data_IF_121879759611
#
_entry.id   IF_121879759611
#
_cell.length_a   1.000
_cell.length_b   1.000
_cell.length_c   1.000
_cell.angle_alpha   90.00
_cell.angle_beta   90.00
_cell.angle_gamma   90.00
#
_symmetry.space_group_name_H-M   'P 1'
#
loop_
_entity.id
_entity.type
_entity.pdbx_description
1 polymer ?
#
# COMPACT_ATOMS: atom_id res chain seq x y z
N UNK A 1 -13.27 -26.96 -8.62
CA UNK A 1 -11.40 -26.58 -8.55
C UNK A 1 -10.74 -27.46 -9.33
N UNK A 2 -10.27 -27.37 -10.61
CA UNK A 2 -9.84 -27.56 -11.60
C UNK A 2 -8.39 -28.00 -11.05
N UNK A 3 -7.88 -28.79 -12.04
CA UNK A 3 -6.60 -29.88 -11.64
C UNK A 3 -4.86 -28.73 -11.38
N UNK A 4 -5.52 -27.60 -12.18
CA UNK A 4 -4.23 -26.86 -12.82
C UNK A 4 -4.32 -25.21 -11.67
N UNK A 5 -5.61 -24.87 -11.63
CA UNK A 5 -6.16 -23.92 -9.93
C UNK A 5 -5.64 -24.27 -8.67
N UNK A 6 -5.61 -25.62 -8.10
CA UNK A 6 -5.08 -26.71 -7.23
C UNK A 6 -3.50 -26.68 -7.56
N UNK A 7 -3.01 -26.74 -8.06
CA UNK A 7 -1.41 -26.76 -8.48
C UNK A 7 -0.77 -25.40 -7.97
N UNK A 8 -1.22 -24.47 -9.00
CA UNK A 8 -1.30 -22.60 -8.66
C UNK A 8 -1.03 -22.51 -7.10
N UNK A 9 -2.35 -22.90 -6.63
CA UNK A 9 -2.73 -22.15 -5.28
C UNK A 9 -1.74 -23.41 -4.19
N UNK A 10 -1.23 -24.49 -4.39
CA UNK A 10 -0.23 -25.61 -3.54
C UNK A 10 1.11 -24.34 -3.80
N UNK A 11 1.37 -24.48 -5.03
CA UNK A 11 2.92 -23.97 -5.05
C UNK A 11 2.85 -22.55 -4.35
N UNK A 12 1.87 -21.72 -4.66
CA UNK A 12 2.07 -20.52 -3.81
C UNK A 12 2.05 -20.79 -2.40
N UNK A 13 1.17 -21.53 -1.72
CA UNK A 13 1.39 -21.43 -0.50
C UNK A 13 2.97 -22.30 0.02
N UNK A 14 3.23 -23.42 -0.37
CA UNK A 14 4.41 -24.19 -0.67
C UNK A 14 5.86 -22.86 -0.54
N UNK A 15 5.22 -21.92 -1.44
CA UNK A 15 6.80 -20.80 -1.54
C UNK A 15 5.94 -19.42 -0.82
N UNK A 16 5.52 -19.61 0.57
CA UNK A 16 4.95 -18.91 1.65
C UNK A 16 4.42 -18.18 1.07
N UNK A 17 2.92 -17.92 0.62
CA UNK A 17 2.55 -17.17 0.36
C UNK A 17 1.52 -17.19 1.02
N UNK A 18 1.21 -16.47 2.16
CA UNK A 18 -0.06 -16.76 3.33
C UNK A 18 -1.56 -16.68 2.45
N UNK A 19 -1.71 -15.71 1.45
CA UNK A 19 -2.78 -15.45 0.73
C UNK A 19 -2.80 -15.88 -0.50
N UNK A 20 -3.97 -16.45 -1.44
CA UNK A 20 -3.88 -16.69 -3.02
C UNK A 20 -4.63 -16.96 -3.37
N UNK A 21 -5.33 -16.28 -4.25
CA UNK A 21 -6.77 -16.03 -4.70
C UNK A 21 -6.72 -16.04 -6.32
N UNK A 22 -7.97 -16.06 -7.30
CA UNK A 22 -7.88 -15.82 -8.63
C UNK A 22 -9.09 -15.43 -8.96
N UNK A 23 -9.01 -14.48 -9.55
CA UNK A 23 -10.11 -13.44 -10.36
C UNK A 23 -10.33 -14.47 -11.69
N UNK A 24 -11.30 -14.59 -12.66
CA UNK A 24 -11.56 -14.61 -13.52
C UNK A 24 -11.83 -12.77 -14.68
N UNK A 25 -11.54 -12.89 -15.87
CA UNK A 25 -11.20 -11.39 -16.36
C UNK A 25 -12.50 -10.72 -16.66
N UNK A 26 -13.86 -11.19 -16.59
CA UNK A 26 -14.86 -10.16 -16.35
C UNK A 26 -14.35 -9.58 -15.85
N UNK A 27 -14.13 -9.60 -14.13
CA UNK A 27 -14.42 -9.10 -13.23
C UNK A 27 -13.38 -7.52 -13.51
N UNK A 28 -12.63 -7.65 -14.78
CA UNK A 28 -12.06 -6.23 -14.68
C UNK A 28 -12.56 -5.50 -16.00
N UNK A 29 -14.16 -6.22 -16.25
CA UNK A 29 -14.61 -4.80 -17.70
C UNK A 29 -14.87 -3.60 -17.59
N UNK A 30 -14.46 -3.10 -16.25
CA UNK A 30 -14.56 -1.57 -15.93
C UNK A 30 -13.54 -1.35 -15.28
N UNK A 31 -12.31 -2.11 -15.26
CA UNK A 31 -10.75 -1.67 -14.99
C UNK A 31 -10.70 -0.58 -16.32
N UNK A 32 -9.96 0.37 -15.79
CA UNK A 32 -9.09 1.38 -17.20
C UNK A 32 -7.93 0.80 -17.59
N UNK A 33 -8.20 1.18 -19.30
CA UNK A 33 -7.78 0.43 -20.64
C UNK A 33 -6.59 -0.08 -20.39
N UNK A 34 -4.97 1.20 -19.52
CA UNK A 34 -4.22 0.82 -19.73
C UNK A 34 -3.73 0.26 -18.01
N UNK A 35 -4.48 -0.34 -17.37
CA UNK A 35 -4.48 -1.19 -16.22
C UNK A 35 -4.91 -2.58 -16.18
N UNK A 36 -5.82 -2.44 -17.52
CA UNK A 36 -7.26 -3.88 -17.59
C UNK A 36 -5.65 -4.69 -17.95
N UNK A 37 -5.90 -5.72 -17.41
CA UNK A 37 -4.82 -7.40 -17.91
C UNK A 37 -5.03 -7.81 -19.32
N UNK A 38 -5.94 -7.15 -20.00
CA UNK A 38 -5.26 -7.73 -21.17
C UNK A 38 -4.68 -6.26 -22.09
N UNK A 39 -4.17 -5.12 -21.23
CA UNK A 39 -3.02 -4.67 -21.79
C UNK A 39 -1.89 -5.12 -21.97
N UNK A 40 -2.02 -5.67 -20.65
CA UNK A 40 -0.18 -6.48 -20.34
C UNK A 40 -0.15 -7.51 -21.08
N UNK A 41 -1.42 -8.33 -21.56
CA UNK A 41 -1.82 -9.44 -21.96
C UNK A 41 -2.92 -9.73 -22.76
N UNK A 42 -3.01 -9.45 -24.05
CA UNK A 42 -4.33 -9.59 -25.09
C UNK A 42 -5.59 -10.90 -24.84
N UNK A 43 -5.02 -11.60 -24.49
CA UNK A 43 -5.49 -13.14 -24.01
C UNK A 43 -5.39 -13.42 -22.74
N UNK A 44 -5.51 -12.87 -21.68
CA UNK A 44 -6.01 -13.31 -20.33
C UNK A 44 -7.28 -13.51 -20.10
N UNK A 45 -7.17 -14.53 -19.26
CA UNK A 45 -8.33 -15.23 -19.12
C UNK A 45 -8.55 -14.85 -17.27
N UNK A 46 -7.65 -14.97 -17.38
CA UNK A 46 -7.42 -15.54 -15.47
C UNK A 46 -6.43 -14.00 -14.76
N UNK A 47 -6.73 -14.10 -13.38
CA UNK A 47 -5.60 -12.71 -12.80
C UNK A 47 -5.58 -13.76 -11.03
N UNK A 48 -4.44 -13.93 -11.20
CA UNK A 48 -3.92 -14.54 -9.76
C UNK A 48 -3.53 -13.75 -8.93
N UNK A 49 -3.68 -13.55 -7.99
CA UNK A 49 -3.15 -12.40 -6.43
C UNK A 49 -2.87 -13.13 -5.21
N UNK A 50 -1.76 -12.81 -5.62
CA UNK A 50 -1.00 -13.55 -3.79
C UNK A 50 -0.58 -12.35 -2.65
N UNK A 51 -0.34 -12.76 -1.65
CA UNK A 51 -0.27 -12.33 -0.58
C UNK A 51 0.84 -13.24 0.58
N UNK A 52 1.73 -11.70 1.25
CA UNK A 52 2.96 -12.63 1.90
C UNK A 52 2.41 -11.65 3.45
N UNK A 53 1.87 -11.50 4.75
CA UNK A 53 2.35 -10.79 5.66
C UNK A 53 3.49 -10.48 6.67
N UNK A 54 3.38 -9.30 7.13
CA UNK A 54 4.05 -8.93 8.08
C UNK A 54 4.60 -9.89 8.89
N UNK A 55 5.67 -10.60 10.05
CA UNK A 55 6.24 -10.39 10.94
C UNK A 55 5.38 -9.67 12.06
N UNK A 56 4.25 -10.46 12.66
CA UNK A 56 3.84 -9.69 14.03
C UNK A 56 4.47 -8.70 14.82
N UNK A 57 5.46 -9.63 15.49
CA UNK A 57 5.93 -8.96 16.49
C UNK A 57 7.28 -7.80 15.96
N UNK A 58 7.33 -8.09 15.11
CA UNK A 58 8.05 -6.75 13.96
C UNK A 58 6.93 -5.39 13.63
N UNK A 59 6.06 -5.83 12.86
CA UNK A 59 4.76 -4.55 12.84
C UNK A 59 4.59 -4.27 13.95
N UNK A 60 4.39 -4.74 14.98
CA UNK A 60 4.02 -4.33 16.51
C UNK A 60 5.06 -3.29 17.38
N UNK A 61 6.09 -4.00 17.23
CA UNK A 61 7.43 -3.33 18.09
C UNK A 61 8.07 -2.33 17.23
N UNK A 62 7.87 -2.26 16.07
CA UNK A 62 8.73 -1.10 15.15
C UNK A 62 8.39 -0.02 15.90
N UNK A 63 9.49 0.84 16.70
CA UNK A 63 9.44 2.15 16.96
C UNK A 63 8.73 1.83 18.63
N UNK A 64 8.61 0.74 19.09
CA UNK A 64 7.86 0.75 20.38
C UNK A 64 8.39 -0.03 21.27
N UNK A 65 9.79 -0.84 21.22
CA UNK A 65 10.20 -1.27 22.11
C UNK A 65 11.88 -0.15 22.26
N UNK A 66 12.24 -0.91 23.28
CA UNK A 66 13.55 0.08 24.09
C UNK A 66 14.50 0.28 22.81
N UNK A 67 14.79 -0.36 21.85
CA UNK A 67 15.83 -0.29 20.62
C UNK A 67 15.67 0.98 19.88
N UNK A 68 13.76 1.27 19.96
CA UNK A 68 13.03 2.17 18.95
C UNK A 68 13.35 1.84 17.47
N UNK A 69 13.88 0.89 16.98
CA UNK A 69 14.55 0.61 15.79
C UNK A 69 13.06 0.41 14.77
N UNK A 70 13.54 0.77 13.51
CA UNK A 70 12.96 0.89 12.55
C UNK A 70 13.34 -0.13 11.32
N UNK A 71 14.78 -0.47 11.51
CA UNK A 71 15.52 -0.95 10.50
C UNK A 71 14.85 -2.46 10.02
N UNK A 72 14.71 -3.51 11.20
CA UNK A 72 13.79 -4.39 10.35
C UNK A 72 12.34 -4.50 9.67
N UNK A 73 12.00 -3.72 10.06
CA UNK A 73 10.00 -3.59 9.41
C UNK A 73 10.71 -3.07 7.99
N UNK A 74 11.55 -2.37 8.39
CA UNK A 74 11.51 -1.11 6.97
C UNK A 74 12.33 -2.30 6.15
N UNK A 75 13.35 -3.05 5.97
CA UNK A 75 14.28 -4.08 5.17
C UNK A 75 13.15 -5.22 5.05
N UNK A 76 12.45 -5.57 5.99
CA UNK A 76 11.49 -6.71 6.14
C UNK A 76 10.24 -5.93 4.58
N UNK A 77 10.01 -4.88 4.91
CA UNK A 77 8.81 -4.15 4.26
C UNK A 77 9.43 -4.39 2.69
N UNK A 78 10.11 -3.70 2.44
CA UNK A 78 10.59 -3.07 1.16
C UNK A 78 11.58 -3.54 0.67
N UNK A 79 12.47 -5.17 1.12
CA UNK A 79 13.25 -6.08 0.32
C UNK A 79 12.96 -7.44 0.64
N UNK A 80 12.64 -7.76 1.46
CA UNK A 80 12.90 -9.27 1.79
C UNK A 80 11.48 -9.98 1.51
N UNK A 81 10.29 -9.09 2.11
CA UNK A 81 8.64 -9.32 1.57
C UNK A 81 8.46 -9.18 -0.42
N UNK A 82 9.15 -8.57 -0.57
CA UNK A 82 9.23 -8.10 -2.09
C UNK A 82 10.10 -9.00 -2.84
N UNK A 83 11.10 -9.48 -2.55
CA UNK A 83 12.23 -10.27 -2.99
C UNK A 83 11.06 -11.94 -2.95
N UNK A 84 10.40 -12.27 -1.91
CA UNK A 84 9.49 -13.60 -1.87
C UNK A 84 9.14 -13.29 -2.42
N UNK A 85 7.89 -12.44 -2.84
CA UNK A 85 6.79 -12.28 -3.90
C UNK A 85 7.40 -12.43 -4.97
N UNK A 86 8.58 -11.82 -5.67
CA UNK A 86 9.42 -12.18 -6.75
C UNK A 86 9.41 -13.64 -7.03
N UNK A 87 9.68 -14.11 -5.89
CA UNK A 87 10.22 -15.79 -6.18
C UNK A 87 9.07 -16.59 -6.35
N UNK A 88 7.99 -16.23 -5.74
CA UNK A 88 6.86 -17.25 -5.16
C UNK A 88 5.89 -16.80 -7.10
N UNK A 89 6.13 -15.93 -7.42
CA UNK A 89 5.77 -15.24 -8.76
C UNK A 89 6.26 -15.48 -10.11
N UNK A 90 7.00 -15.59 -9.64
CA UNK A 90 8.74 -16.18 -11.01
C UNK A 90 8.09 -17.85 -10.79
N UNK A 91 8.27 -18.48 -9.68
CA UNK A 91 7.70 -20.05 -10.01
C UNK A 91 6.35 -20.40 -10.31
N UNK A 92 5.61 -19.54 -9.95
CA UNK A 92 3.86 -19.91 -10.81
C UNK A 92 3.87 -19.34 -11.63
N UNK A 93 4.68 -18.22 -12.26
CA UNK A 93 4.82 -18.61 -13.87
C UNK A 93 5.43 -19.12 -14.81
N UNK A 94 6.73 -19.53 -14.09
CA UNK A 94 6.78 -20.65 -14.84
C UNK A 94 6.37 -22.54 -14.89
N UNK A 95 5.42 -22.48 -13.70
CA UNK A 95 4.06 -23.96 -13.85
C UNK A 95 3.24 -23.51 -14.99
N UNK A 96 2.46 -22.20 -15.13
CA UNK A 96 1.81 -22.17 -15.96
C UNK A 96 2.44 -21.90 -17.32
N UNK A 97 3.38 -21.40 -17.77
CA UNK A 97 4.47 -21.63 -19.15
C UNK A 97 4.66 -23.07 -19.29
N UNK A 98 5.61 -23.74 -18.62
CA UNK A 98 5.48 -25.07 -18.64
C UNK A 98 4.67 -25.94 -19.09
N UNK A 99 3.33 -25.33 -18.90
CA UNK A 99 2.01 -26.68 -19.78
C UNK A 99 1.54 -25.56 -20.43
N UNK A 100 2.13 -25.02 -21.13
CA UNK A 100 2.02 -23.82 -22.53
C UNK A 100 1.11 -22.25 -22.34
N UNK A 101 0.78 -21.91 -21.09
CA UNK A 101 0.19 -20.94 -21.10
C UNK A 101 0.67 -19.32 -21.00
N UNK A 102 0.68 -18.40 -21.55
CA UNK A 102 1.48 -16.64 -21.56
C UNK A 102 1.20 -16.78 -20.31
N UNK A 103 2.00 -16.14 -19.72
CA UNK A 103 1.83 -15.38 -18.11
C UNK A 103 3.28 -14.45 -17.90
N UNK A 104 2.44 -13.60 -17.30
CA UNK A 104 3.39 -11.94 -17.10
C UNK A 104 3.13 -11.75 -15.59
N UNK A 105 4.17 -12.26 -14.53
CA UNK A 105 4.28 -11.49 -13.37
C UNK A 105 4.04 -9.92 -13.10
N UNK A 106 3.19 -9.53 -12.39
CA UNK A 106 3.28 -7.93 -12.56
C UNK A 106 3.89 -7.70 -11.26
N UNK A 107 4.86 -6.13 -11.13
CA UNK A 107 5.58 -5.87 -9.97
C UNK A 107 4.61 -6.15 -8.78
N UNK A 108 5.35 -5.93 -7.52
CA UNK A 108 5.25 -5.43 -6.24
C UNK A 108 5.13 -3.80 -6.80
N UNK A 109 4.15 -3.77 -5.98
CA UNK A 109 3.45 -1.77 -5.53
C UNK A 109 5.11 -1.34 -5.22
N UNK A 110 5.38 -0.18 -5.87
CA UNK A 110 6.97 0.35 -5.22
C UNK A 110 7.13 1.67 -6.17
N UNK A 111 6.65 1.47 -7.51
CA UNK A 111 7.20 2.55 -8.69
C UNK A 111 6.07 2.96 -9.26
N UNK A 112 5.83 4.12 -9.30
CA UNK A 112 4.58 4.93 -10.37
C UNK A 112 5.06 5.50 -11.53
N UNK A 113 4.58 6.15 -12.51
CA UNK A 113 4.09 7.06 -13.35
C UNK A 113 3.90 8.16 -12.35
N UNK A 114 4.73 8.87 -12.24
CA UNK A 114 3.87 10.32 -11.66
C UNK A 114 3.33 11.27 -12.11
N UNK A 115 3.51 11.74 -13.45
CA UNK A 115 3.01 12.59 -14.83
C UNK A 115 2.14 11.46 -15.87
N UNK A 116 1.04 11.72 -16.43
CA UNK A 116 0.52 11.01 -17.64
C UNK A 116 1.37 10.46 -18.78
N UNK A 117 1.41 9.40 -19.28
CA UNK A 117 2.20 9.06 -20.15
C UNK A 117 0.92 7.93 -20.88
N UNK A 118 1.20 7.84 -22.19
CA UNK A 118 0.34 7.73 -23.26
C UNK A 118 -1.00 8.21 -23.34
N UNK A 119 -1.69 7.20 -23.50
CA UNK A 119 -3.56 7.35 -22.67
C UNK A 119 -3.70 7.40 -21.12
N UNK A 120 -2.56 6.95 -20.42
CA UNK A 120 -2.99 7.07 -18.66
C UNK A 120 -2.76 8.84 -18.48
N UNK A 121 -3.96 9.35 -18.17
CA UNK A 121 -4.19 10.45 -17.72
C UNK A 121 -3.91 10.62 -16.16
N UNK A 122 -3.66 9.35 -15.61
CA UNK A 122 -3.52 10.05 -14.00
C UNK A 122 -2.41 9.56 -13.62
N UNK A 123 -2.24 10.85 -12.94
CA UNK A 123 -1.11 11.04 -11.68
C UNK A 123 -0.56 10.03 -10.80
N UNK A 124 0.19 9.39 -10.71
CA UNK A 124 0.88 8.60 -9.66
C UNK A 124 0.36 6.90 -9.75
N UNK A 125 0.37 6.69 -11.29
CA UNK A 125 -0.16 5.16 -12.15
C UNK A 125 0.62 4.24 -11.97
N UNK A 126 0.61 2.83 -10.97
CA UNK A 126 1.30 1.80 -11.66
C UNK A 126 0.71 1.35 -12.45
N UNK A 127 1.94 0.13 -13.10
CA UNK A 127 1.36 -0.87 -14.43
C UNK A 127 0.25 -1.28 -14.05
N UNK A 128 0.02 -1.37 -12.43
CA UNK A 128 -0.61 -2.74 -12.15
C UNK A 128 -1.34 -2.36 -10.88
N UNK A 129 -2.44 -2.41 -10.87
CA UNK A 129 -2.89 -2.30 -9.30
C UNK A 129 -3.32 -3.91 -8.68
N UNK A 130 -2.18 -3.91 -7.63
CA UNK A 130 -2.11 -4.88 -6.51
C UNK A 130 -3.15 -5.01 -5.54
N UNK A 131 -3.94 -3.76 -5.56
CA UNK A 131 -4.65 -3.63 -4.36
C UNK A 131 -6.14 -4.07 -5.05
N UNK A 132 -6.53 -3.95 -6.36
CA UNK A 132 -7.51 -3.89 -7.16
C UNK A 132 -7.81 -5.87 -7.40
N UNK A 133 -6.34 -5.88 -7.83
CA UNK A 133 -6.41 -7.61 -8.05
C UNK A 133 -6.91 -8.54 -7.05
N UNK A 134 -6.25 -8.11 -5.38
CA UNK A 134 -6.43 -8.84 -4.47
C UNK A 134 -8.07 -8.63 -3.87
N UNK A 135 -8.77 -7.72 -4.54
CA UNK A 135 -10.32 -7.47 -4.11
C UNK A 135 -10.71 -8.47 -5.20
N UNK A 136 -10.79 -8.11 -6.21
CA UNK A 136 -11.14 -8.79 -7.14
C UNK A 136 -10.98 -10.47 -7.35
N UNK A 137 -10.06 -11.05 -6.47
CA UNK A 137 -9.42 -12.01 -6.05
C UNK A 137 -10.65 -12.82 -5.21
N UNK A 138 -11.13 -11.69 -4.43
CA UNK A 138 -11.87 -12.17 -2.73
C UNK A 138 -11.19 -12.46 -1.63
N UNK A 139 -9.70 -11.27 -1.91
CA UNK A 139 -8.83 -11.83 -0.61
C UNK A 139 -9.02 -10.87 0.70
N UNK A 140 -10.27 -9.76 0.07
CA UNK A 140 -10.65 -8.44 1.35
C UNK A 140 -11.33 -7.87 0.47
N UNK A 141 -11.82 -6.64 1.10
CA UNK A 141 -12.28 -5.49 0.38
C UNK A 141 -11.25 -3.74 0.76
N UNK A 142 -11.85 -3.14 0.17
CA UNK A 142 -11.29 -1.40 0.21
C UNK A 142 -11.80 -1.04 1.56
N UNK A 143 -10.52 -0.48 1.83
CA UNK A 143 -10.66 0.62 3.10
C UNK A 143 -11.14 1.64 3.06
N UNK A 144 -11.83 2.90 3.63
CA UNK A 144 -11.67 3.99 3.64
C UNK A 144 -10.38 4.79 3.29
N UNK A 145 -9.33 4.14 3.60
CA UNK A 145 -8.06 4.42 2.82
C UNK A 145 -7.79 4.32 1.65
N UNK A 146 -8.77 3.99 0.71
CA UNK A 146 -8.41 2.91 -0.92
C UNK A 146 -7.06 2.03 -0.64
N UNK A 147 -6.91 1.26 0.02
CA UNK A 147 -6.49 0.22 0.16
C UNK A 147 -6.98 -1.54 0.49
N UNK A 148 -6.82 -2.25 0.16
CA UNK A 148 -7.78 -3.87 0.13
C UNK A 148 -7.06 -4.06 1.77
N UNK A 149 -7.80 -3.91 2.67
CA UNK A 149 -7.71 -5.16 3.69
C UNK A 149 -8.27 -6.63 4.09
N UNK A 150 -7.33 -7.43 4.28
CA UNK A 150 -7.98 -8.90 4.30
C UNK A 150 -8.71 -8.68 5.95
N UNK A 151 -9.09 -10.02 6.05
CA UNK A 151 -10.01 -10.67 6.96
C UNK A 151 -9.38 -11.20 8.23
N UNK A 152 -7.98 -11.74 7.58
CA UNK A 152 -6.92 -12.60 8.37
C UNK A 152 -5.76 -11.00 9.27
N UNK A 153 -5.14 -10.41 8.17
CA UNK A 153 -4.15 -9.97 8.61
C UNK A 153 -4.61 -8.18 8.30
N UNK A 154 -5.12 -7.61 7.72
CA UNK A 154 -5.56 -6.43 8.02
C UNK A 154 -5.38 -5.53 6.89
N UNK A 155 -3.92 -4.61 7.23
CA UNK A 155 -3.26 -4.27 6.08
C UNK A 155 -1.89 -4.71 6.28
N UNK A 156 -1.90 -5.66 7.34
CA UNK A 156 -0.41 -6.24 7.49
C UNK A 156 0.14 -7.19 6.16
N UNK A 157 0.19 -6.77 5.18
CA UNK A 157 0.30 -7.68 4.25
C UNK A 157 1.30 -6.97 2.92
N UNK A 158 1.69 -7.59 1.86
CA UNK A 158 1.40 -6.98 0.67
C UNK A 158 1.51 -8.30 -0.46
N UNK A 159 1.02 -7.32 -1.79
CA UNK A 159 0.19 -8.08 -2.61
C UNK A 159 1.34 -8.43 -3.91
N UNK A 160 1.19 -9.14 -4.82
CA UNK A 160 1.50 -9.22 -6.15
C UNK A 160 0.58 -9.78 -6.88
N UNK A 161 0.68 -9.76 -7.93
CA UNK A 161 -0.49 -10.38 -8.97
C UNK A 161 0.54 -11.02 -10.46
N UNK A 162 -0.62 -12.07 -10.89
CA UNK A 162 -0.02 -12.59 -11.98
C UNK A 162 -0.67 -12.66 -12.98
N UNK A 163 -0.97 -11.88 -13.90
CA UNK A 163 -1.99 -12.04 -15.35
C UNK A 163 -1.52 -13.03 -16.37
N UNK A 164 -2.33 -14.06 -16.19
CA UNK A 164 -2.09 -14.97 -17.13
C UNK A 164 -3.20 -15.31 -18.05
N UNK A 165 -3.43 -16.35 -19.30
CA UNK A 165 -4.10 -16.58 -20.22
C UNK A 165 -4.77 -17.74 -19.99
N UNK A 166 -4.08 -18.52 -19.04
CA UNK A 166 -4.69 -20.20 -18.46
C UNK A 166 -5.97 -19.92 -17.81
N UNK A 167 -7.13 -20.54 -17.43
CA UNK A 167 -8.79 -21.04 -17.36
C UNK A 167 -8.70 -21.39 -16.36
N UNK A 168 -8.02 -20.77 -15.54
CA UNK A 168 -8.07 -20.87 -13.73
C UNK A 168 -9.39 -20.48 -13.02
N UNK A 169 -9.87 -21.49 -11.98
CA UNK A 169 -11.52 -21.36 -11.42
C UNK A 169 -11.02 -20.20 -10.51
N UNK A 170 -11.84 -18.83 -10.81
CA UNK A 170 -11.97 -18.00 -10.00
C UNK A 170 -12.53 -18.24 -8.43
N UNK A 171 -11.91 -17.38 -7.57
CA UNK A 171 -12.57 -17.24 -6.28
C UNK A 171 -13.90 -16.82 -6.29
N UNK A 172 -14.42 -17.07 -5.08
CA UNK A 172 -15.87 -15.85 -4.77
C UNK A 172 -14.94 -14.54 -4.34
N UNK A 173 -15.54 -14.04 -4.63
CA UNK A 173 -15.38 -12.10 -3.84
C UNK A 173 -15.73 -12.27 -2.68
N UNK A 174 -14.58 -11.74 -1.57
CA UNK A 174 -15.32 -11.66 -0.06
C UNK A 174 -16.39 -11.34 0.05
N UNK A 175 -17.04 -12.01 0.87
CA UNK A 175 -18.62 -12.00 1.48
C UNK A 175 -18.52 -12.01 2.82
N UNK A 176 -17.75 -12.04 3.15
CA UNK A 176 -17.75 -12.02 4.86
C UNK A 176 -18.12 -10.78 5.65
N UNK A 177 -18.14 -10.28 7.08
CA UNK A 177 -18.25 -8.83 7.77
C UNK A 177 -17.48 -8.04 7.11
N UNK A 178 -18.19 -6.69 7.23
CA UNK A 178 -17.27 -5.31 6.42
C UNK A 178 -16.03 -5.17 7.00
N UNK A 179 -15.41 -4.94 6.42
CA UNK A 179 -13.72 -4.84 6.88
C UNK A 179 -13.57 -3.94 7.43
N UNK A 180 -14.47 -2.46 6.83
CA UNK A 180 -14.35 -1.05 7.15
C UNK A 180 -15.78 -0.64 7.72
N UNK A 181 -15.69 -0.22 8.83
CA UNK A 181 -16.62 0.51 9.48
C UNK A 181 -16.76 2.11 9.25
N UNK A 182 -15.55 2.51 8.48
CA UNK A 182 -15.95 4.04 8.29
C UNK A 182 -15.50 4.89 9.40
N UNK A 183 -14.21 4.20 10.38
CA UNK A 183 -14.18 4.82 11.47
C UNK A 183 -13.50 6.67 11.44
N UNK A 184 -12.27 6.36 10.48
CA UNK A 184 -12.01 7.58 9.80
C UNK A 184 -10.51 7.57 10.77
N UNK A 185 -10.09 6.68 11.41
CA UNK A 185 -8.44 6.69 11.67
C UNK A 185 -7.19 6.88 10.99
N UNK A 186 -7.79 6.40 9.59
CA UNK A 186 -6.92 6.49 8.69
C UNK A 186 -7.03 8.05 8.08
N UNK A 187 -7.89 8.71 8.38
CA UNK A 187 -8.00 10.45 7.71
C UNK A 187 -7.60 11.04 9.08
N UNK A 188 -8.06 10.63 10.22
CA UNK A 188 -7.23 11.61 11.19
C UNK A 188 -5.83 11.65 12.06
N UNK A 189 -4.92 10.10 11.35
CA UNK A 189 -3.55 9.88 11.43
C UNK A 189 -3.19 10.32 10.33
N UNK A 190 -3.67 10.77 9.17
CA UNK A 190 -2.61 10.96 8.25
C UNK A 190 -1.76 12.09 8.22
N UNK A 191 -0.51 12.01 8.05
CA UNK A 191 0.38 13.62 8.80
C UNK A 191 0.20 14.80 7.30
N UNK A 192 0.35 14.07 6.44
CA UNK A 192 0.20 14.94 5.30
C UNK A 192 -1.37 15.42 4.63
N UNK A 193 -2.74 14.84 5.59
CA UNK A 193 -3.48 15.08 4.83
C UNK A 193 -4.22 14.50 3.46
N UNK A 194 -3.53 13.62 3.08
CA UNK A 194 -4.07 13.33 1.78
C UNK A 194 -5.10 12.26 1.45
N UNK A 195 -6.28 12.18 2.33
CA UNK A 195 -7.05 11.33 2.22
C UNK A 195 -8.34 12.33 2.39
N UNK A 196 -9.19 12.66 1.19
CA UNK A 196 -10.61 13.27 1.64
C UNK A 196 -11.80 12.46 1.73
N UNK A 197 -12.23 12.35 2.33
CA UNK A 197 -13.28 12.06 2.85
C UNK A 197 -14.75 12.62 2.84
N UNK A 198 -14.71 13.79 2.51
CA UNK A 198 -15.89 14.37 1.89
C UNK A 198 -16.76 13.64 1.13
N UNK A 199 -17.83 13.52 1.34
CA UNK A 199 -18.94 12.49 0.41
C UNK A 199 -18.97 12.80 -1.47
N UNK A 200 -18.48 13.99 -1.79
CA UNK A 200 -18.74 14.35 -2.99
C UNK A 200 -17.49 14.43 -3.69
N UNK A 201 -16.45 13.99 -2.72
CA UNK A 201 -15.20 13.51 -3.26
C UNK A 201 -14.88 11.53 -3.30
N UNK A 202 -15.77 11.44 -2.61
CA UNK A 202 -15.71 9.51 -2.97
C UNK A 202 -15.56 9.35 -3.59
N UNK A 203 -13.90 8.15 -4.52
CA UNK A 203 -14.28 7.37 -5.58
C UNK A 203 -15.20 6.42 -5.69
N UNK A 204 -15.32 6.05 -6.82
CA UNK A 204 -16.28 4.80 -7.32
C UNK A 204 -15.62 3.55 -7.98
N UNK A 205 -15.17 2.41 -7.91
CA UNK A 205 -14.80 1.29 -8.50
C UNK A 205 -15.97 0.45 -8.63
N UNK A 206 -16.00 -0.40 -9.24
CA UNK A 206 -16.61 -1.52 -10.34
C UNK A 206 -15.97 -2.84 -10.49
N UNK A 207 -15.65 -3.81 -9.56
CA UNK A 207 -15.09 -5.16 -9.87
C UNK A 207 -16.41 -5.95 -9.94
N UNK A 208 -15.92 -6.75 -11.10
CA UNK A 208 -17.56 -7.59 -11.29
C UNK A 208 -18.76 -7.25 -11.01
N UNK A 209 -19.59 -7.80 -10.85
CA UNK A 209 -21.06 -7.32 -9.66
C UNK A 209 -21.41 -6.03 -9.23
N UNK A 210 -20.35 -5.76 -8.28
CA UNK A 210 -20.08 -4.97 -7.25
C UNK A 210 -19.47 -3.81 -7.21
N UNK A 211 -19.68 -2.74 -6.72
CA UNK A 211 -19.69 -1.12 -6.33
C UNK A 211 -18.89 -0.99 -5.18
N UNK A 212 -17.72 -0.45 -5.23
CA UNK A 212 -16.79 0.08 -4.07
C UNK A 212 -16.50 1.29 -3.85
N UNK A 213 -16.75 1.98 -2.88
CA UNK A 213 -16.32 3.11 -2.52
C UNK A 213 -15.61 3.56 -1.19
N UNK A 214 -14.70 4.28 -1.84
CA UNK A 214 -13.37 4.97 -0.97
C UNK A 214 -13.16 6.31 -0.69
N UNK A 215 -12.51 6.75 0.09
CA UNK A 215 -12.17 8.11 -0.13
C UNK A 215 -10.90 8.40 -1.01
N UNK A 216 -10.82 9.67 -1.79
CA UNK A 216 -10.01 10.28 -2.65
C UNK A 216 -8.40 10.24 -2.18
N UNK A 217 -7.92 9.74 -2.54
CA UNK A 217 -6.67 9.95 -2.32
C UNK A 217 -5.18 10.89 -2.76
N UNK A 218 -4.77 11.87 -2.43
CA UNK A 218 -4.04 12.90 -3.02
C UNK A 218 -2.82 12.42 -2.62
N UNK A 219 -2.19 11.78 -4.24
CA UNK A 219 -1.28 10.92 -4.29
C UNK A 219 0.10 11.80 -4.02
N UNK A 220 -0.38 12.90 -4.66
CA UNK A 220 1.12 13.81 -4.67
C UNK A 220 1.29 14.26 -2.72
N UNK A 221 -0.09 14.10 -2.12
CA UNK A 221 0.78 14.59 -0.30
C UNK A 221 0.67 13.20 -0.07
N UNK A 222 0.65 12.15 -0.41
CA UNK A 222 0.61 10.94 -0.22
C UNK A 222 2.12 10.54 -0.68
N UNK A 223 2.23 10.73 -1.28
CA UNK A 223 4.10 10.73 -2.34
C UNK A 223 4.71 11.10 -1.32
N UNK A 224 4.75 12.00 -0.44
CA UNK A 224 5.66 13.10 0.13
C UNK A 224 5.76 12.37 1.69
N UNK A 225 5.03 11.25 2.01
CA UNK A 225 5.51 10.29 3.06
C UNK A 225 6.38 9.07 2.51
N UNK A 226 5.79 8.25 1.53
CA UNK A 226 5.72 7.00 0.75
C UNK A 226 7.26 7.26 -0.03
N UNK A 227 7.77 8.31 -1.10
CA UNK A 227 8.25 8.05 -1.79
C UNK A 227 9.71 9.39 -1.51
N UNK A 228 9.30 10.26 -1.09
CA UNK A 228 10.50 10.92 -0.29
C UNK A 228 10.60 11.51 1.06
N UNK A 229 10.10 10.20 1.93
CA UNK A 229 10.36 10.21 3.20
C UNK A 229 10.39 11.25 4.47
N UNK A 230 9.68 12.75 3.91
CA UNK A 230 9.97 13.89 4.21
C UNK A 230 8.90 13.94 6.11
N UNK A 231 8.47 12.77 6.60
CA UNK A 231 7.39 12.26 7.70
C UNK A 231 8.26 11.38 8.73
N UNK A 232 8.78 12.38 9.48
CA UNK A 232 9.25 11.22 10.56
C UNK A 232 9.39 10.77 11.12
N UNK A 233 7.59 11.19 11.72
CA UNK A 233 6.24 9.87 12.37
C UNK A 233 6.45 8.83 11.80
N UNK A 234 6.39 8.60 10.19
CA UNK A 234 6.08 7.21 9.66
C UNK A 234 7.67 6.59 9.16
N UNK A 235 8.38 6.40 9.90
CA UNK A 235 9.69 6.14 9.94
C UNK A 235 11.03 6.57 10.52
N UNK A 236 11.31 7.58 9.53
CA UNK A 236 12.38 8.27 9.92
C UNK A 236 13.08 8.66 11.31
N UNK A 237 11.95 9.08 12.16
CA UNK A 237 12.23 9.65 13.79
C UNK A 237 12.90 7.86 14.23
N UNK A 238 12.33 6.95 14.14
CA UNK A 238 13.17 5.63 14.42
C UNK A 238 14.30 5.42 13.92
N UNK A 239 15.16 6.10 13.10
CA UNK A 239 16.37 6.23 12.41
C UNK A 239 16.97 6.88 12.97
N UNK A 240 16.42 7.83 13.80
CA UNK A 240 17.26 9.47 14.26
C UNK A 240 16.67 10.62 13.52
N UNK A 241 15.83 10.63 13.28
CA UNK A 241 15.51 11.95 12.19
C UNK A 241 14.40 12.09 13.01
N UNK A 242 14.72 14.02 13.49
CA UNK A 242 14.01 14.45 14.61
C UNK A 242 13.14 15.64 13.75
N UNK A 243 13.53 16.17 11.99
CA UNK A 243 13.26 17.04 11.60
C UNK A 243 12.80 16.65 10.13
N UNK A 244 11.43 16.98 10.02
CA UNK A 244 10.41 16.73 8.77
C UNK A 244 10.12 17.96 7.56
N UNK A 245 9.68 17.95 6.87
CA UNK A 245 9.23 18.61 6.34
C UNK A 245 7.82 18.56 5.67
N UNK A 246 6.31 19.12 5.90
CA UNK A 246 5.45 19.07 5.56
C UNK A 246 5.02 19.29 3.96
N UNK A 247 3.91 18.89 3.24
CA UNK A 247 3.31 19.48 2.25
C UNK A 247 2.44 20.79 2.54
N UNK A 248 2.30 21.96 1.81
CA UNK A 248 1.34 22.91 1.83
C UNK A 248 0.28 22.57 2.37
N UNK A 249 -0.60 23.75 3.61
CA UNK A 249 -1.35 23.08 3.78
C UNK A 249 -2.76 23.31 2.68
N UNK A 250 -2.96 24.51 1.51
CA UNK A 250 -3.55 24.99 0.86
C UNK A 250 -2.70 24.25 -0.71
N UNK A 251 -3.50 24.96 -1.47
CA UNK A 251 -3.24 25.05 -3.01
C UNK A 251 -2.61 23.00 -3.57
N UNK A 252 -2.09 23.13 -4.50
CA UNK A 252 -1.52 21.85 -5.61
C UNK A 252 -0.14 21.78 -5.60
N UNK A 253 0.01 20.52 -4.92
CA UNK A 253 1.52 20.16 -5.01
C UNK A 253 2.49 20.17 -5.82
N UNK A 254 3.64 20.53 -6.45
CA UNK A 254 4.12 20.32 -7.34
C UNK A 254 5.19 19.82 -7.74
N UNK A 255 5.69 19.54 -8.78
CA UNK A 255 7.38 18.76 -8.60
C UNK A 255 8.99 19.45 -8.34
N UNK A 256 8.21 21.03 -8.15
CA UNK A 256 9.45 21.90 -7.62
C UNK A 256 9.26 21.47 -6.13
N UNK A 257 7.80 21.78 -5.62
CA UNK A 257 7.88 21.42 -4.38
C UNK A 257 8.47 20.19 -3.66
N UNK A 258 8.09 19.20 -4.20
CA UNK A 258 8.29 17.50 -3.95
C UNK A 258 10.54 17.47 -4.14
N UNK A 259 10.85 18.00 -4.78
CA UNK A 259 12.58 18.18 -5.11
C UNK A 259 12.79 19.01 -4.10
N UNK A 260 12.43 20.33 -4.23
CA UNK A 260 12.97 21.49 -2.61
C UNK A 260 12.63 20.75 -1.42
N UNK A 261 11.29 20.27 -0.89
CA UNK A 261 11.61 19.49 0.31
C UNK A 261 12.07 17.91 0.12
N UNK A 262 12.90 17.19 -0.44
CA UNK A 262 13.56 16.50 -0.60
C UNK A 262 15.09 16.76 -0.49
N UNK A 263 15.59 17.64 -1.36
CA UNK A 263 16.91 18.76 -1.13
C UNK A 263 17.15 18.73 0.36
N UNK A 264 16.31 19.79 0.66
CA UNK A 264 16.38 20.17 2.47
C UNK A 264 15.93 19.26 3.27
N UNK A 265 15.22 18.35 3.28
CA UNK A 265 15.29 17.26 4.12
C UNK A 265 16.70 16.48 4.37
N UNK A 266 17.02 16.15 3.13
CA UNK A 266 18.74 15.84 3.10
C UNK A 266 20.03 16.42 3.52
N UNK A 267 19.72 17.73 3.13
CA UNK A 267 20.42 18.87 3.59
C UNK A 267 20.53 18.88 5.35
N UNK A 268 19.38 18.64 5.83
CA UNK A 268 19.28 18.82 6.98
C UNK A 268 19.88 17.39 7.86
N UNK A 269 19.13 16.53 7.23
CA UNK A 269 19.62 15.00 7.96
C UNK A 269 20.62 14.45 7.41
N UNK A 270 21.80 14.90 6.32
CA UNK A 270 22.89 14.73 5.74
C UNK A 270 22.77 12.93 5.53
N UNK A 271 23.89 11.93 5.78
CA UNK A 271 23.71 10.35 5.15
C UNK A 271 22.45 9.85 5.79
N UNK A 272 21.87 10.31 6.71
CA UNK A 272 20.50 9.59 7.74
C UNK A 272 19.47 9.97 6.69
N UNK A 273 19.64 10.98 5.58
CA UNK A 273 18.03 11.44 4.56
C UNK A 273 17.92 10.22 4.31
N UNK A 274 18.89 9.03 3.72
CA UNK A 274 18.92 8.08 2.65
C UNK A 274 17.74 6.92 3.29
N UNK A 275 17.50 7.42 4.90
CA UNK A 275 16.28 6.36 5.58
C UNK A 275 15.31 6.50 5.44
N UNK A 276 14.86 5.56 4.95
CA UNK A 276 13.35 5.39 3.98
C UNK A 276 12.29 4.79 5.13
N UNK A 277 11.14 5.31 4.53
CA UNK A 277 9.76 4.68 4.86
C UNK A 277 9.50 3.66 5.02
N UNK A 278 9.02 3.25 6.56
CA UNK A 278 8.42 2.03 6.69
C UNK A 278 7.44 1.86 6.31
N UNK A 279 5.98 2.85 7.08
CA UNK A 279 4.55 2.40 6.80
C UNK A 279 4.02 3.90 6.85
N UNK A 280 3.06 4.17 6.17
CA UNK A 280 2.17 5.06 6.09
C UNK A 280 0.93 4.75 7.39
N UNK A 281 0.93 6.17 8.34
CA UNK A 281 0.09 5.88 9.63
C UNK A 281 -1.65 4.98 9.40
N UNK A 282 -2.01 5.77 7.84
CA UNK A 282 -3.72 5.32 7.66
C UNK A 282 -3.07 3.46 7.21
N UNK A 283 -2.04 2.78 7.27
CA UNK A 283 -1.99 0.92 6.78
C UNK A 283 -1.82 0.84 8.70
N UNK A 284 -1.00 1.81 9.21
CA UNK A 284 -0.89 1.06 11.00
C UNK A 284 -1.52 1.35 12.11
N UNK A 285 -2.25 2.13 11.39
CA UNK A 285 -3.65 2.16 12.68
C UNK A 285 -4.53 1.66 12.27
N UNK A 286 -4.52 1.71 11.19
CA UNK A 286 -5.97 0.58 10.75
C UNK A 286 -6.19 -0.62 11.05
N UNK A 287 -7.40 -0.81 12.10
CA UNK A 287 -7.18 -2.50 12.57
C UNK A 287 -9.02 -2.73 12.43
N UNK A 288 -9.02 -3.85 11.43
CA UNK A 288 -10.31 -3.95 10.86
C UNK A 288 -11.39 -4.47 12.05
N UNK A 289 -12.55 -4.28 12.38
CA UNK A 289 -13.42 -4.70 12.82
C UNK A 289 -13.60 -6.09 13.64
N UNK A 290 -13.42 -6.86 12.82
CA UNK A 290 -13.01 -8.31 13.27
C UNK A 290 -11.94 -8.85 13.72
N UNK A 291 -11.05 -7.94 13.79
CA UNK A 291 -9.20 -8.25 14.35
C UNK A 291 -9.39 -7.27 15.75
N UNK A 292 -10.12 -6.16 16.11
CA UNK A 292 -10.13 -5.63 17.16
C UNK A 292 -10.17 -6.03 18.68
N UNK A 293 -9.56 -5.64 19.24
CA UNK A 293 -9.35 -6.53 20.76
C UNK A 293 -8.28 -8.54 20.47
N UNK A 294 -8.73 -8.92 19.40
CA UNK A 294 -7.97 -10.14 19.24
C UNK A 294 -6.17 -9.93 18.65
N UNK A 295 -5.91 -8.67 18.39
CA UNK A 295 -4.38 -8.57 18.10
C UNK A 295 -3.82 -7.76 19.69
N UNK A 296 -3.02 -8.63 19.68
CA UNK A 296 -1.56 -8.14 20.29
C UNK A 296 -0.98 -7.25 20.31
N UNK A 297 -1.39 -5.73 20.66
CA UNK A 297 -1.11 -4.54 20.50
C UNK A 297 -0.52 -4.02 22.00
N UNK A 298 0.65 -3.60 21.87
CA UNK A 298 0.95 -1.95 23.30
C UNK A 298 -0.55 -1.74 23.47
N UNK A 299 -0.40 -1.20 24.85
CA UNK A 299 -1.70 -0.02 25.23
C UNK A 299 -1.06 1.43 24.27
N UNK A 300 0.05 1.86 24.24
CA UNK A 300 0.43 2.79 23.70
C UNK A 300 1.05 2.83 21.94
N UNK A 301 0.91 1.38 21.55
CA UNK A 301 0.79 1.33 20.25
C UNK A 301 0.56 2.99 19.38
N UNK A 302 -0.88 3.23 18.74
CA UNK A 302 -1.18 4.08 18.45
C UNK A 302 -0.40 5.96 19.17
N UNK A 303 -0.05 5.85 20.38
CA UNK A 303 0.56 7.35 20.93
C UNK A 303 1.92 7.34 20.81
N UNK A 304 2.65 6.23 20.35
CA UNK A 304 4.19 5.93 20.26
C UNK A 304 4.13 7.05 18.93
N UNK A 305 3.42 6.66 17.93
CA UNK A 305 3.42 6.74 16.16
C UNK A 305 3.33 8.16 16.03
N UNK A 306 2.16 8.56 17.20
CA UNK A 306 1.97 10.16 16.55
C UNK A 306 2.41 11.29 17.94
N UNK A 307 3.91 11.57 17.04
CA UNK A 307 4.72 12.49 17.66
C UNK A 307 4.08 13.79 17.80
N UNK A 308 4.09 15.03 18.82
CA UNK A 308 3.67 16.16 18.52
C UNK A 308 4.60 16.89 18.08
N UNK A 309 4.30 17.36 16.39
CA UNK A 309 4.92 18.64 15.71
C UNK A 309 5.34 20.00 16.37
N UNK A 310 6.08 20.14 16.30
CA UNK A 310 6.66 21.67 16.68
C UNK A 310 7.16 22.18 15.86
N UNK A 311 6.36 23.44 14.83
CA UNK A 311 6.82 23.71 14.24
C UNK A 311 8.32 25.26 14.00
N UNK A 312 9.30 24.17 13.18
CA UNK A 312 10.52 25.42 13.22
C UNK A 312 10.77 26.60 12.54
N UNK A 313 9.46 26.18 11.12
CA UNK A 313 9.34 27.40 10.66
C UNK A 313 7.85 27.17 9.76
N UNK A 314 7.17 28.56 10.38
CA UNK A 314 5.67 28.08 10.07
C UNK A 314 5.49 29.81 9.80
N UNK A 315 5.51 30.19 8.72
CA UNK A 315 5.11 31.62 7.92
C UNK A 315 3.95 31.65 7.58
N UNK A 316 3.26 32.79 8.01
CA UNK A 316 1.50 32.72 7.89
C UNK A 316 1.10 32.03 6.17
N UNK A 317 2.02 31.94 5.00
CA UNK A 317 1.84 31.48 3.75
C UNK A 317 1.98 30.02 4.07
N UNK A 318 0.82 29.61 3.71
CA UNK A 318 0.20 27.86 3.72
C UNK A 318 0.71 27.42 2.52
N UNK A 319 0.95 28.28 1.31
CA UNK A 319 1.18 27.21 0.02
C UNK A 319 2.49 26.95 -0.27
N UNK A 320 3.22 26.68 1.05
CA UNK A 320 4.81 26.46 1.08
C UNK A 320 5.08 25.28 2.00
N UNK A 321 5.73 24.58 1.84
CA UNK A 321 6.14 23.23 2.42
C UNK A 321 6.80 24.30 3.90
N UNK A 322 6.13 23.09 5.29
CA UNK A 322 6.92 23.92 6.32
C UNK A 322 7.71 22.93 7.15
N UNK A 323 8.96 23.55 7.68
CA UNK A 323 9.83 22.60 8.46
C UNK A 323 9.42 22.42 10.04
N UNK A 324 9.33 21.42 10.37
CA UNK A 324 8.69 21.02 11.66
C UNK A 324 9.87 19.91 12.41
N UNK A 325 10.53 20.12 14.18
CA UNK A 325 10.94 18.89 14.26
C UNK A 325 9.61 18.42 14.96
N UNK A 326 9.98 17.05 15.65
CA UNK A 326 9.29 16.08 16.39
C UNK A 326 9.25 15.99 17.84
N UNK A 327 8.70 16.42 18.63
CA UNK A 327 8.63 16.05 20.01
C UNK A 327 8.09 14.70 20.43
N UNK A 328 9.12 13.83 20.29
CA UNK A 328 8.86 12.76 21.44
C UNK A 328 8.48 13.15 22.62
N UNK A 329 7.22 13.08 23.16
CA UNK A 329 7.08 13.03 24.91
C UNK A 329 7.22 11.59 25.12
N UNK A 330 8.25 11.84 25.96
CA UNK A 330 8.67 10.79 27.42
C UNK A 330 7.69 9.91 27.61
#
# INVERSE_FOLDING_TARGET
MNALTGKVKKLAKDNRMDLVGVASIDRYEHAPEMVHPRAHLPEANSVIAMAIRYPDAMFVNAGSGDAESIFSIENYQNTVIGKNLYNAALRVTRLLEDVGYKTVPMMVSGRWRLHPYKSIKTEWCADFSNRHAAVAAGLGEFGLHALCITPQYGMRQRFISIVTEAPLDADPMYSGPSLCDKCMICFKSCPVKAIDVKPENLEKVRIGDRVFEYAKVDHWRCGWSEQVNNIPEEGPAMGGQEIGILPPEEGTITDDMFLSAFYEKNKLAGFQGQMTHAMGNCMRMCIPPPLRGKQKLPENYCRKMMGKREFLEAGDDKTKPRKYKIALKE
#
